data_IF_840047918435
#
_entry.id   IF_840047918435
#
_cell.length_a   1.000
_cell.length_b   1.000
_cell.length_c   1.000
_cell.angle_alpha   90.00
_cell.angle_beta   90.00
_cell.angle_gamma   90.00
#
_symmetry.space_group_name_H-M   'P 1'
#
loop_
_entity.id
_entity.type
_entity.pdbx_description
1 polymer ?
#
# COMPACT_ATOMS: atom_id res chain seq x y z
N UNK A 1 34.05 6.64 -2.68
CA UNK A 1 32.56 5.80 -3.72
C UNK A 1 31.57 6.00 -2.80
N UNK A 2 30.67 6.36 -2.59
CA UNK A 2 30.02 7.31 -3.64
C UNK A 2 28.58 6.73 -4.14
N UNK A 3 27.68 6.41 -3.29
CA UNK A 3 26.34 6.38 -3.55
C UNK A 3 25.08 6.97 -2.45
N UNK A 4 24.70 8.71 -3.58
CA UNK A 4 24.24 8.79 -2.72
C UNK A 4 22.52 8.52 -2.78
N UNK A 5 21.53 7.64 -2.07
CA UNK A 5 20.76 6.99 -2.13
C UNK A 5 19.88 8.36 -2.57
N UNK A 6 19.04 7.45 -4.09
CA UNK A 6 18.13 7.80 -5.16
C UNK A 6 16.84 8.59 -4.47
N UNK A 7 16.43 9.50 -3.85
CA UNK A 7 15.27 9.86 -3.46
C UNK A 7 14.44 9.92 -4.83
N UNK A 8 14.04 9.21 -5.36
CA UNK A 8 12.85 9.53 -6.39
C UNK A 8 11.72 10.33 -5.57
N UNK A 9 11.60 11.87 -6.22
CA UNK A 9 11.21 12.89 -5.58
C UNK A 9 9.27 12.79 -5.58
N UNK A 10 8.95 12.62 -4.23
CA UNK A 10 7.12 12.72 -5.16
C UNK A 10 7.17 13.99 -5.58
N UNK A 11 6.06 13.59 -6.76
CA UNK A 11 5.48 14.96 -7.46
C UNK A 11 4.73 15.93 -6.64
N UNK A 12 5.56 17.13 -6.84
CA UNK A 12 5.14 18.32 -5.98
C UNK A 12 3.26 18.28 -6.11
N UNK A 13 3.07 18.19 -4.69
CA UNK A 13 1.61 18.48 -4.89
C UNK A 13 0.58 19.19 -5.46
N UNK A 14 -0.46 19.40 -6.08
CA UNK A 14 -1.06 20.77 -6.44
C UNK A 14 -1.76 21.24 -5.28
N UNK A 15 -1.58 22.44 -5.33
CA UNK A 15 -2.05 23.48 -4.34
C UNK A 15 -3.76 23.33 -3.97
N UNK A 16 -3.68 23.69 -2.21
CA UNK A 16 -4.78 22.25 -1.58
C UNK A 16 -6.33 22.82 -2.57
N UNK A 17 -6.77 21.83 -2.78
CA UNK A 17 -8.07 22.14 -3.12
C UNK A 17 -8.89 22.42 -1.72
N UNK A 18 -9.63 23.37 -2.03
CA UNK A 18 -10.43 24.12 -0.62
C UNK A 18 -11.11 22.96 -0.11
N UNK A 19 -10.92 22.80 1.13
CA UNK A 19 -11.82 21.89 2.14
C UNK A 19 -13.09 21.86 1.51
N UNK A 20 -13.61 20.55 1.33
CA UNK A 20 -15.13 20.76 1.05
C UNK A 20 -15.72 21.43 2.08
N UNK A 21 -16.99 22.30 2.40
CA UNK A 21 -17.60 22.77 3.42
C UNK A 21 -18.43 21.69 4.02
N UNK A 22 -18.11 20.80 4.46
CA UNK A 22 -19.05 19.29 4.97
C UNK A 22 -19.84 20.27 6.15
N UNK A 23 -21.35 20.05 5.52
CA UNK A 23 -22.54 20.24 6.02
C UNK A 23 -23.09 18.64 7.16
N UNK A 24 -24.01 19.27 8.26
CA UNK A 24 -24.53 18.33 8.88
C UNK A 24 -24.92 16.91 8.25
N UNK A 25 -25.43 16.80 6.78
CA UNK A 25 -26.11 15.79 5.88
C UNK A 25 -25.14 15.25 5.72
N UNK A 26 -24.10 15.80 5.14
CA UNK A 26 -22.53 14.81 4.52
C UNK A 26 -21.86 14.12 5.95
N UNK A 27 -21.95 14.68 7.20
CA UNK A 27 -21.38 14.21 8.23
C UNK A 27 -21.90 12.95 8.82
N UNK A 28 -23.41 13.03 8.49
CA UNK A 28 -23.94 11.92 8.52
C UNK A 28 -24.04 10.51 7.53
N UNK A 29 -23.96 11.01 6.26
CA UNK A 29 -23.47 10.04 5.36
C UNK A 29 -22.17 9.40 5.73
N UNK A 30 -21.22 10.02 6.09
CA UNK A 30 -19.96 9.37 6.47
C UNK A 30 -19.99 8.72 7.54
N UNK A 31 -20.99 8.72 8.66
CA UNK A 31 -20.76 8.48 9.64
C UNK A 31 -21.35 6.51 9.61
N UNK A 32 -22.12 6.43 8.35
CA UNK A 32 -22.98 5.04 7.45
C UNK A 32 -22.23 4.95 6.65
N UNK A 33 -20.81 5.58 5.88
CA UNK A 33 -19.90 4.84 5.10
C UNK A 33 -19.24 4.18 5.67
N UNK A 34 -18.73 4.79 7.06
CA UNK A 34 -18.09 4.12 8.15
C UNK A 34 -18.07 2.49 8.88
N UNK A 35 -19.45 3.31 8.77
CA UNK A 35 -20.19 1.92 9.27
C UNK A 35 -20.21 0.04 8.30
N UNK A 36 -20.84 0.98 7.18
CA UNK A 36 -20.30 -0.20 5.98
C UNK A 36 -19.53 -0.66 5.85
N UNK A 37 -18.15 0.21 5.51
CA UNK A 37 -16.82 -0.21 5.55
C UNK A 37 -16.45 -1.31 6.47
N UNK A 38 -16.93 -0.69 8.19
CA UNK A 38 -16.24 -1.65 9.29
C UNK A 38 -17.34 -3.35 8.66
N UNK A 39 -18.50 -3.36 8.13
CA UNK A 39 -19.06 -4.79 7.93
C UNK A 39 -18.65 -5.30 6.50
N UNK A 40 -18.10 -4.58 5.56
CA UNK A 40 -18.23 -5.07 4.30
C UNK A 40 -16.52 -6.30 4.32
N UNK A 41 -15.51 -5.49 5.15
CA UNK A 41 -14.50 -6.44 5.44
C UNK A 41 -14.45 -7.71 6.67
N UNK A 42 -14.21 -8.49 6.45
CA UNK A 42 -14.28 -9.36 7.39
C UNK A 42 -13.33 -9.34 8.14
N UNK A 43 -13.34 -9.03 9.67
CA UNK A 43 -12.06 -9.59 10.83
C UNK A 43 -10.73 -10.21 9.94
N UNK A 44 -10.92 -11.77 9.53
CA UNK A 44 -9.96 -12.20 8.96
C UNK A 44 -9.00 -11.68 7.74
N UNK A 45 -9.83 -10.64 6.66
CA UNK A 45 -9.34 -9.70 5.76
C UNK A 45 -8.32 -8.71 6.41
N UNK A 46 -9.27 -7.82 7.51
CA UNK A 46 -8.80 -6.55 7.78
C UNK A 46 -7.33 -6.92 8.25
N UNK A 47 -6.85 -7.77 9.23
CA UNK A 47 -5.97 -8.58 10.18
C UNK A 47 -4.77 -8.92 8.89
N UNK A 48 -5.21 -9.91 7.43
CA UNK A 48 -4.27 -9.86 6.62
C UNK A 48 -4.00 -8.53 5.66
N UNK A 49 -4.63 -7.66 5.99
CA UNK A 49 -4.18 -6.21 5.09
C UNK A 49 -3.13 -5.25 6.08
N UNK A 50 -3.70 -5.69 7.27
CA UNK A 50 -2.42 -4.91 8.50
C UNK A 50 -1.48 -5.78 8.49
N UNK A 51 -0.82 -6.93 8.66
CA UNK A 51 0.04 -7.62 8.03
C UNK A 51 1.15 -7.46 6.78
N UNK A 52 0.22 -7.28 5.26
CA UNK A 52 0.34 -7.01 4.65
C UNK A 52 1.24 -5.41 4.46
N UNK A 53 0.82 -4.51 4.93
CA UNK A 53 0.92 -3.35 5.34
C UNK A 53 2.35 -3.43 6.08
N UNK A 54 2.24 -3.72 7.36
CA UNK A 54 4.00 -3.78 8.40
C UNK A 54 4.35 -4.35 7.52
N UNK A 55 4.39 -5.41 6.93
CA UNK A 55 5.71 -6.26 5.62
C UNK A 55 5.93 -5.55 4.86
N UNK A 56 5.47 -4.59 4.23
CA UNK A 56 5.69 -3.10 3.72
C UNK A 56 6.49 -1.87 3.86
N UNK A 57 6.24 -1.72 5.14
CA UNK A 57 6.71 -1.01 5.79
C UNK A 57 7.84 -1.01 6.16
N UNK A 58 8.30 -2.43 6.97
CA UNK A 58 9.50 -3.02 7.00
C UNK A 58 10.67 -2.96 5.51
N UNK A 59 10.29 -3.45 4.73
CA UNK A 59 10.88 -3.50 3.08
C UNK A 59 11.31 -1.93 3.13
N UNK A 60 10.27 -1.00 2.96
CA UNK A 60 10.63 0.41 3.23
C UNK A 60 11.46 1.26 4.06
N UNK A 61 11.95 0.64 4.91
CA UNK A 61 12.45 0.96 5.82
C UNK A 61 13.70 0.74 5.99
N UNK A 62 14.06 -0.95 5.75
CA UNK A 62 15.19 -0.97 5.39
C UNK A 62 15.82 -0.77 4.31
N UNK A 63 15.13 -0.77 3.29
CA UNK A 63 15.65 0.20 2.16
C UNK A 63 15.75 1.71 1.93
N UNK A 64 15.52 2.64 2.80
CA UNK A 64 15.31 4.17 2.80
C UNK A 64 13.77 4.57 2.15
N UNK A 65 13.20 3.89 1.48
CA UNK A 65 12.02 4.40 0.57
C UNK A 65 10.90 4.95 1.94
N UNK A 66 10.19 5.54 0.92
CA UNK A 66 8.87 5.99 1.54
C UNK A 66 7.62 5.30 1.47
N UNK A 67 7.25 4.82 2.43
CA UNK A 67 5.92 3.93 2.58
C UNK A 67 4.79 4.36 1.60
N UNK A 68 4.53 5.48 2.09
CA UNK A 68 3.25 6.23 1.81
C UNK A 68 3.29 7.78 1.62
N UNK A 69 3.20 8.30 0.65
CA UNK A 69 2.48 7.85 -0.87
C UNK A 69 4.07 6.83 -1.32
N UNK A 70 3.47 5.17 -1.69
CA UNK A 70 4.50 4.89 -2.54
C UNK A 70 4.96 5.20 -3.90
N UNK A 71 5.88 5.38 -4.60
CA UNK A 71 6.25 5.40 -6.19
C UNK A 71 5.93 3.72 -6.54
N UNK A 72 5.14 3.39 -7.64
CA UNK A 72 5.29 2.58 -8.17
C UNK A 72 6.02 1.26 -8.68
N UNK A 73 7.46 1.91 -8.63
CA UNK A 73 8.69 1.00 -8.49
C UNK A 73 9.37 0.64 -6.96
N UNK A 74 8.63 1.56 -6.20
CA UNK A 74 8.94 0.65 -5.10
C UNK A 74 8.20 -1.10 -4.69
N UNK A 75 6.97 -0.80 -4.86
CA UNK A 75 6.36 -1.87 -5.40
C UNK A 75 6.67 -3.02 -5.99
N UNK A 76 7.18 -2.54 -7.32
CA UNK A 76 7.84 -3.73 -8.33
C UNK A 76 9.05 -4.03 -7.13
N UNK A 77 9.96 -3.56 -6.86
CA UNK A 77 11.15 -3.95 -6.07
C UNK A 77 10.21 -4.58 -4.93
N UNK A 78 9.60 -4.38 -3.97
CA UNK A 78 9.10 -5.03 -2.80
C UNK A 78 8.29 -6.28 -3.31
N UNK A 79 7.81 -6.75 -4.29
CA UNK A 79 7.38 -8.14 -5.24
C UNK A 79 8.77 -8.52 -5.47
N UNK A 80 9.65 -8.11 -6.08
CA UNK A 80 11.15 -8.69 -6.25
C UNK A 80 11.61 -9.86 -4.93
N UNK A 81 11.59 -8.54 -4.25
CA UNK A 81 11.93 -8.76 -2.95
C UNK A 81 11.18 -9.84 -2.14
N UNK A 82 9.72 -9.94 -2.39
CA UNK A 82 8.94 -11.33 -1.80
C UNK A 82 9.34 -12.48 -2.85
N UNK A 83 9.71 -12.23 -3.70
CA UNK A 83 9.93 -13.69 -4.69
C UNK A 83 11.38 -14.53 -4.44
N UNK A 84 12.20 -13.14 -4.37
CA UNK A 84 13.37 -14.09 -3.77
C UNK A 84 13.90 -15.05 -2.67
N UNK A 85 12.55 -14.95 -1.42
CA UNK A 85 12.73 -15.10 -0.27
C UNK A 85 12.29 -16.56 -0.35
N UNK A 86 13.55 -17.57 0.53
CA UNK A 86 13.43 -18.83 0.39
C UNK A 86 13.14 -18.96 1.96
N UNK A 87 12.06 -20.48 2.14
CA UNK A 87 11.80 -20.82 3.46
C UNK A 87 13.29 -21.85 4.14
N UNK A 88 12.84 -21.82 5.40
CA UNK A 88 14.59 -22.57 5.79
C UNK A 88 14.65 -23.83 4.73
N UNK A 89 14.04 -24.59 3.90
CA UNK A 89 13.86 -25.66 3.26
C UNK A 89 14.35 -25.04 1.77
N UNK A 90 14.66 -24.00 1.08
CA UNK A 90 15.28 -23.78 0.49
C UNK A 90 13.49 -23.61 -0.56
N UNK A 91 12.63 -23.76 -0.51
CA UNK A 91 11.39 -23.47 -0.98
C UNK A 91 10.62 -22.00 -1.44
N UNK A 92 10.65 -21.22 -2.14
CA UNK A 92 9.78 -19.58 -2.23
C UNK A 92 8.70 -19.62 -0.96
N UNK A 93 9.16 -18.69 -0.31
CA UNK A 93 8.47 -18.39 1.19
C UNK A 93 7.29 -17.77 0.95
N UNK A 94 6.84 -16.79 -0.10
CA UNK A 94 5.96 -16.43 -0.47
C UNK A 94 5.16 -17.11 -2.17
N UNK A 95 3.43 -17.77 -2.02
CA UNK A 95 3.32 -18.07 -2.95
C UNK A 95 2.86 -16.71 -4.17
N UNK A 96 2.72 -17.16 -5.11
CA UNK A 96 1.92 -15.51 -5.99
C UNK A 96 0.49 -15.23 -5.29
N UNK A 97 -0.52 -15.88 -4.86
CA UNK A 97 -1.65 -15.87 -4.10
C UNK A 97 -0.97 -14.84 -2.71
N UNK A 98 -0.60 -15.03 -2.38
CA UNK A 98 0.12 -14.50 -0.99
C UNK A 98 0.66 -13.32 -1.42
N UNK A 99 1.64 -12.89 -3.00
CA UNK A 99 2.32 -11.76 -2.96
C UNK A 99 0.83 -10.88 -3.64
N UNK A 100 -0.12 -11.36 -3.76
CA UNK A 100 -1.26 -10.48 -4.47
C UNK A 100 -2.22 -10.41 -2.93
N UNK A 101 -2.60 -10.68 -2.04
CA UNK A 101 -3.22 -10.79 -0.83
C UNK A 101 -2.05 -9.26 -0.26
N UNK A 102 -0.61 -9.29 -0.40
CA UNK A 102 0.29 -8.41 -0.18
C UNK A 102 0.19 -6.99 -0.61
N UNK A 103 0.32 -7.16 -1.80
CA UNK A 103 -0.46 -5.81 -2.71
C UNK A 103 -1.70 -5.76 -2.81
N UNK A 104 -3.22 -6.26 -2.19
CA UNK A 104 -3.92 -5.95 -1.81
C UNK A 104 -4.22 -4.84 -0.50
N UNK A 105 -2.93 -4.97 0.25
CA UNK A 105 -3.11 -4.19 1.61
C UNK A 105 -2.21 -3.15 1.33
N UNK A 106 -1.21 -3.32 0.16
CA UNK A 106 -0.68 -2.08 -0.13
C UNK A 106 -1.80 -1.48 -0.58
N UNK A 107 -2.60 -1.34 -1.12
CA UNK A 107 -3.62 -1.05 -2.25
C UNK A 107 -4.43 -0.07 -1.13
N UNK A 108 -5.40 -1.29 -0.16
CA UNK A 108 -5.92 -0.58 0.56
C UNK A 108 -5.75 0.51 1.75
N UNK A 109 -4.24 0.33 1.85
CA UNK A 109 -3.47 1.50 2.67
C UNK A 109 -3.43 2.78 2.23
N UNK A 110 -3.40 2.72 0.69
CA UNK A 110 -3.23 3.79 0.03
C UNK A 110 -4.42 4.56 -0.07
N UNK A 111 -5.23 3.80 -0.57
CA UNK A 111 -6.62 4.34 -1.15
C UNK A 111 -7.65 4.76 0.58
N UNK A 112 -7.32 3.97 2.00
CA UNK A 112 -7.90 5.02 2.83
C UNK A 112 -6.99 6.51 3.15
N UNK A 113 -5.92 6.64 2.92
CA UNK A 113 -5.18 7.91 3.22
C UNK A 113 -5.52 8.57 1.94
N UNK A 114 -6.47 8.21 1.13
CA UNK A 114 -6.70 9.54 -0.32
C UNK A 114 -5.38 9.64 -1.03
N UNK A 115 -4.35 8.53 -1.34
CA UNK A 115 -3.76 8.32 -2.34
C UNK A 115 -3.68 7.64 -3.57
N UNK A 116 -2.90 7.95 -4.50
CA UNK A 116 -3.57 6.89 -5.87
C UNK A 116 -2.92 5.09 -5.10
N UNK A 117 -3.66 4.44 -5.96
CA UNK A 117 -3.02 3.09 -5.94
C UNK A 117 -1.52 2.78 -6.50
N UNK A 118 -0.59 2.42 -6.08
CA UNK A 118 0.59 2.28 -6.42
C UNK A 118 0.47 1.13 -7.52
N UNK A 119 -0.28 0.04 -6.97
CA UNK A 119 -0.33 -1.56 -7.30
C UNK A 119 -0.76 -1.78 -8.72
N UNK A 120 -1.89 -0.21 -9.30
CA UNK A 120 -2.39 -0.54 -10.60
C UNK A 120 -1.59 -0.22 -11.39
N UNK A 121 -0.19 0.59 -11.23
CA UNK A 121 0.57 1.05 -12.27
C UNK A 121 0.85 -0.20 -13.09
N UNK A 122 0.62 -0.36 -14.63
CA UNK A 122 0.49 -1.45 -15.54
C UNK A 122 1.99 -2.24 -15.60
N UNK A 123 3.08 -1.38 -14.61
CA UNK A 123 4.72 -2.34 -14.22
C UNK A 123 4.10 -3.06 -13.25
N UNK A 124 3.45 -3.28 -11.88
CA UNK A 124 3.22 -4.02 -11.28
C UNK A 124 1.76 -4.71 -11.48
N UNK A 125 0.79 -4.68 -12.09
CA UNK A 125 -0.47 -5.34 -12.07
C UNK A 125 0.04 -6.87 -13.42
N UNK A 126 0.73 -6.72 -14.04
CA UNK A 126 1.71 -7.79 -15.16
C UNK A 126 1.70 -8.92 -14.60
N UNK A 127 1.54 -9.13 -13.11
CA UNK A 127 2.40 -10.60 -12.33
C UNK A 127 1.35 -11.59 -11.96
#
# INVERSE_FOLDING_TARGET
>A
MGGSPVRLAAVEAPEAVPEPEINDELRELEAVSLDLETHTLSANTRRAYESAWRSFEEFCSAHGLEPLPAHPETVRWYVAWMSMQLDEHGLPRFSVATIRQRLAGVADRHLRDGVLDPTGHRGVSGL
#
